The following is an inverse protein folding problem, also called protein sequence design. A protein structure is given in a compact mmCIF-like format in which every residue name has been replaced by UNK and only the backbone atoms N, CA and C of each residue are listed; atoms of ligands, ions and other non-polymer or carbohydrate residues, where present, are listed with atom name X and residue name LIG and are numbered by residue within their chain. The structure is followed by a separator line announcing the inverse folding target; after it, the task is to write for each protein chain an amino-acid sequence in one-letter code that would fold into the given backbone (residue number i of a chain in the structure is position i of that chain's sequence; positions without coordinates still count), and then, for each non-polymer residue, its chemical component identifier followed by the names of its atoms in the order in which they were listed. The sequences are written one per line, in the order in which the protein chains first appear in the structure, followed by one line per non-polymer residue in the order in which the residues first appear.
data_IF_769096530382
#
_entry.id   IF_769096530382
#
_cell.length_a   1.000
_cell.length_b   1.000
_cell.length_c   1.000
_cell.angle_alpha   90.00
_cell.angle_beta   90.00
_cell.angle_gamma   90.00
#
_symmetry.space_group_name_H-M   'P 1'
#
loop_
_entity.id
_entity.type
_entity.pdbx_description
1 polymer ?
#
# COMPACT_ATOMS: atom_id res chain seq x y z
N UNK A 1 1.94 22.38 -1.76
CA UNK A 1 2.97 22.12 -1.33
C UNK A 1 3.07 20.64 -0.75
N UNK A 2 4.37 20.14 -1.34
CA UNK A 2 4.46 18.63 -0.85
C UNK A 2 5.00 19.32 1.00
N UNK A 3 4.69 18.05 1.95
CA UNK A 3 4.51 18.13 3.66
C UNK A 3 6.06 17.22 3.59
N UNK A 4 6.83 17.61 3.34
CA UNK A 4 8.34 16.64 3.64
C UNK A 4 8.55 16.28 4.91
N UNK A 5 8.12 17.00 6.05
CA UNK A 5 8.13 16.37 7.50
C UNK A 5 7.25 15.82 7.91
N UNK A 6 5.97 15.60 7.17
CA UNK A 6 5.17 14.60 7.96
C UNK A 6 5.21 13.25 6.56
N UNK A 7 5.88 13.52 5.11
CA UNK A 7 6.50 11.88 5.07
C UNK A 7 7.85 11.60 6.11
N UNK A 8 8.50 12.23 5.97
CA UNK A 8 9.57 11.93 7.56
C UNK A 8 9.12 11.35 8.73
N UNK A 9 7.77 11.94 8.96
CA UNK A 9 6.94 11.64 10.29
C UNK A 9 6.02 9.89 10.43
N UNK A 10 5.76 9.97 8.57
CA UNK A 10 5.88 8.75 8.01
C UNK A 10 6.38 7.50 8.29
N UNK A 11 7.77 7.94 8.15
CA UNK A 11 8.82 6.74 7.96
C UNK A 11 9.20 6.22 9.14
N UNK A 12 9.18 7.55 10.19
CA UNK A 12 9.28 7.47 11.37
C UNK A 12 8.03 6.45 12.07
N UNK A 13 7.30 6.79 12.22
CA UNK A 13 5.79 5.63 12.75
C UNK A 13 5.74 4.38 12.05
N UNK A 14 6.09 4.19 10.87
CA UNK A 14 6.91 3.03 10.44
C UNK A 14 8.11 2.52 10.88
N UNK A 15 8.56 2.77 11.78
CA UNK A 15 10.17 2.37 11.80
C UNK A 15 10.93 1.99 10.53
N UNK A 16 11.44 2.97 9.84
CA UNK A 16 11.61 2.24 8.83
C UNK A 16 12.99 3.13 8.61
N UNK A 17 14.01 2.48 8.80
CA UNK A 17 15.50 2.81 7.96
C UNK A 17 15.92 3.13 6.92
N UNK A 18 15.79 4.56 6.49
CA UNK A 18 16.11 4.89 4.67
C UNK A 18 17.49 5.24 4.92
N UNK A 19 18.02 4.12 4.13
CA UNK A 19 19.15 4.80 2.82
C UNK A 19 19.35 4.77 1.64
N UNK A 20 19.62 5.76 1.10
CA UNK A 20 19.02 6.38 -0.27
C UNK A 20 19.87 5.75 -1.41
N UNK A 21 20.88 4.76 -0.65
CA UNK A 21 22.41 3.94 -1.61
C UNK A 21 21.15 2.88 -1.74
N UNK A 22 20.52 2.31 -1.21
CA UNK A 22 19.69 1.07 -1.27
C UNK A 22 18.27 1.18 -2.31
N UNK A 23 18.41 0.62 -3.17
CA UNK A 23 17.68 0.50 -4.71
C UNK A 23 16.11 0.31 -3.65
N UNK A 24 16.12 -0.86 -3.16
CA UNK A 24 14.92 -1.35 -2.35
C UNK A 24 14.16 -0.79 -1.41
N UNK A 25 14.99 0.54 -0.31
CA UNK A 25 14.48 1.43 0.53
C UNK A 25 13.86 2.61 -0.27
N UNK A 26 14.36 3.15 -1.55
CA UNK A 26 13.63 4.34 -2.61
C UNK A 26 12.54 3.64 -3.06
N UNK A 27 12.16 2.61 -3.47
CA UNK A 27 11.45 1.98 -3.69
C UNK A 27 9.97 1.44 -2.80
N UNK A 28 10.44 1.22 -1.24
CA UNK A 28 9.70 1.20 -0.41
C UNK A 28 9.19 2.40 0.22
N UNK A 29 9.98 3.93 0.18
CA UNK A 29 9.43 4.88 0.22
C UNK A 29 8.21 5.67 -0.78
N UNK A 30 8.62 5.19 -2.15
CA UNK A 30 7.65 5.49 -3.06
C UNK A 30 6.09 4.93 -2.75
N UNK A 31 5.74 3.50 -2.00
CA UNK A 31 5.09 2.94 -2.42
C UNK A 31 4.28 3.09 -1.30
N UNK A 32 4.87 3.49 0.19
CA UNK A 32 4.24 3.72 1.46
C UNK A 32 3.94 4.89 1.51
N UNK A 33 4.57 5.88 0.92
CA UNK A 33 3.92 7.26 0.97
C UNK A 33 2.90 7.34 0.14
N UNK A 34 2.49 6.97 -1.68
CA UNK A 34 1.88 6.58 -2.53
C UNK A 34 0.45 5.99 -1.37
N UNK A 35 0.82 4.64 -0.75
CA UNK A 35 -0.64 4.09 -0.20
C UNK A 35 -1.14 5.05 0.70
N UNK A 36 -0.60 5.76 1.71
CA UNK A 36 -0.89 6.43 2.03
C UNK A 36 -1.72 7.65 2.02
N UNK A 37 -1.33 8.38 0.97
CA UNK A 37 -2.06 9.31 0.25
C UNK A 37 -3.15 8.95 -0.51
N UNK A 38 -3.76 7.52 -0.48
CA UNK A 38 -4.79 6.97 -1.03
C UNK A 38 -5.48 7.26 0.13
N UNK A 39 -4.99 6.64 0.87
CA UNK A 39 -5.84 7.02 2.32
C UNK A 39 -6.01 8.19 3.36
N UNK A 40 -5.74 9.37 2.26
CA UNK A 40 -6.51 10.39 2.97
C UNK A 40 -5.08 11.51 3.62
N UNK A 41 -4.04 10.73 3.45
CA UNK A 41 -2.71 11.27 3.93
C UNK A 41 -2.89 12.57 3.15
N UNK A 42 -2.76 13.83 3.75
CA UNK A 42 -1.99 14.79 2.85
C UNK A 42 -0.97 15.39 3.08
N UNK A 43 0.31 14.53 1.82
CA UNK A 43 1.62 14.63 1.72
C UNK A 43 1.61 15.56 0.33
N UNK A 44 1.01 15.88 -0.25
CA UNK A 44 1.41 16.86 -1.71
C UNK A 44 2.18 16.09 -2.84
N UNK A 45 2.27 15.11 -2.97
CA UNK A 45 3.19 14.73 -3.74
C UNK A 45 2.19 13.81 -5.30
N UNK A 46 1.99 14.42 -6.35
CA UNK A 46 1.93 13.94 -7.41
C UNK A 46 2.69 13.02 -7.76
N UNK A 47 1.64 11.86 -8.53
CA UNK A 47 2.30 10.34 -8.90
C UNK A 47 1.73 10.23 -9.97
N UNK A 48 2.65 9.47 -10.89
CA UNK A 48 2.44 8.78 -12.56
C UNK A 48 3.04 7.06 -11.69
N UNK A 49 2.53 6.69 -13.44
CA UNK A 49 2.47 5.36 -13.29
C UNK A 49 4.02 5.08 -14.16
N UNK A 50 5.10 3.84 -13.27
CA UNK A 50 6.19 4.19 -14.12
C UNK A 50 6.70 2.44 -13.95
N UNK A 51 7.54 1.99 -14.80
CA UNK A 51 7.63 0.27 -14.39
C UNK A 51 7.92 0.29 -13.47
N UNK A 52 8.58 0.34 -12.56
CA UNK A 52 8.31 -0.01 -10.91
C UNK A 52 7.34 0.60 -10.61
N UNK A 53 5.81 0.75 -10.74
CA UNK A 53 4.60 0.94 -10.30
C UNK A 53 4.48 2.34 -10.06
N UNK A 54 3.95 3.20 -9.43
CA UNK A 54 3.17 4.83 -8.56
C UNK A 54 4.59 5.01 -8.01
N UNK A 55 5.32 6.26 -9.23
CA UNK A 55 6.72 7.28 -8.61
C UNK A 55 6.25 8.52 -8.92
N UNK A 56 6.28 9.33 -8.01
CA UNK A 56 6.64 10.64 -7.50
C UNK A 56 7.71 10.99 -7.34
N UNK A 57 8.34 11.94 -8.95
CA UNK A 57 9.25 12.01 -8.75
C UNK A 57 10.08 14.11 -8.06
N UNK A 58 8.79 14.48 -7.64
CA UNK A 58 9.21 14.91 -6.29
C UNK A 58 9.42 14.57 -5.39
N UNK A 59 8.78 12.93 -4.60
CA UNK A 59 9.13 12.86 -3.68
C UNK A 59 10.63 11.95 -3.78
N UNK A 60 11.15 12.05 -4.87
CA UNK A 60 12.53 11.49 -5.04
C UNK A 60 13.34 12.53 -5.09
N UNK A 61 13.07 13.50 -5.36
CA UNK A 61 13.63 14.77 -5.26
C UNK A 61 14.11 15.07 -4.23
N UNK A 62 12.78 15.10 -2.84
CA UNK A 62 12.72 15.62 -1.54
C UNK A 62 14.04 14.93 -1.11
N UNK A 63 13.62 13.45 -1.06
CA UNK A 63 14.64 12.37 0.02
C UNK A 63 16.58 12.39 -1.06
N UNK A 64 16.59 13.01 -1.81
CA UNK A 64 18.06 13.01 -2.74
C UNK A 64 18.56 14.34 -1.97
N UNK A 65 17.92 15.28 -1.94
CA UNK A 65 18.13 16.80 -1.66
C UNK A 65 17.95 16.78 0.58
N UNK A 66 17.49 16.57 0.62
CA UNK A 66 17.38 16.01 2.08
C UNK A 66 17.47 14.81 2.67
N UNK A 67 18.82 14.24 2.46
CA UNK A 67 19.27 12.93 2.48
C UNK A 67 19.09 12.76 3.86
N UNK A 68 20.02 13.65 4.83
CA UNK A 68 20.61 13.32 6.28
C UNK A 68 18.94 13.40 6.53
N UNK A 69 17.52 14.44 6.41
CA UNK A 69 16.73 14.09 7.50
C UNK A 69 15.57 12.77 7.30
N UNK A 70 15.29 12.35 6.07
CA UNK A 70 15.35 11.19 5.82
C UNK A 70 15.96 10.15 5.91
N UNK A 71 17.11 9.98 6.39
CA UNK A 71 17.91 8.93 6.97
C UNK A 71 17.89 8.96 8.23
N UNK A 72 17.86 10.33 9.13
CA UNK A 72 17.69 10.59 10.73
C UNK A 72 16.37 10.22 11.31
N UNK A 73 15.29 10.62 10.35
CA UNK A 73 13.99 10.15 10.78
C UNK A 73 13.69 11.93 11.59
N UNK A 74 14.13 12.65 11.48
CA UNK A 74 14.21 13.85 12.64
C UNK A 74 13.04 14.82 11.70
N UNK A 75 12.39 14.93 12.78
CA UNK A 75 10.66 15.97 12.46
C UNK A 75 9.83 16.43 12.81
N UNK A 76 9.96 17.47 13.26
CA UNK A 76 9.01 18.75 14.12
C UNK A 76 7.36 18.18 13.99
N UNK A 77 7.70 17.39 13.11
CA UNK A 77 5.90 17.10 12.56
C UNK A 77 5.25 15.73 13.48
N UNK A 78 4.05 15.93 14.11
CA UNK A 78 3.51 14.62 14.93
C UNK A 78 2.56 14.16 13.97
N UNK A 79 2.10 13.10 13.84
CA UNK A 79 0.76 12.62 13.04
C UNK A 79 -0.03 12.47 14.24
N UNK A 80 -1.04 12.32 13.86
CA UNK A 80 -2.67 12.32 14.47
C UNK A 80 -2.84 10.39 14.73
N UNK A 81 -3.34 10.21 16.14
CA UNK A 81 -3.42 9.01 16.72
C UNK A 81 -4.48 7.92 15.35
N UNK A 82 -5.30 8.44 14.39
CA UNK A 82 -5.26 7.79 13.42
C UNK A 82 -4.30 7.30 12.31
N UNK A 83 -3.44 8.70 12.06
CA UNK A 83 -2.75 8.71 11.35
C UNK A 83 -1.27 7.34 11.45
N UNK A 84 -0.82 7.22 12.64
CA UNK A 84 -0.23 6.07 13.61
C UNK A 84 -0.70 4.99 13.02
N UNK A 85 -1.94 4.89 13.83
CA UNK A 85 -3.10 3.38 13.30
C UNK A 85 -3.05 2.67 11.78
N UNK A 86 -3.07 3.61 10.83
CA UNK A 86 -3.12 3.35 9.43
C UNK A 86 -1.69 3.08 8.95
N UNK A 87 -0.75 3.71 9.79
CA UNK A 87 0.72 3.35 9.64
C UNK A 87 0.69 2.15 10.24
N UNK A 88 0.88 2.14 10.91
CA UNK A 88 1.01 0.72 12.12
C UNK A 88 -0.10 -0.79 11.18
N UNK A 89 -1.10 -0.34 10.46
CA UNK A 89 -1.56 -1.25 9.80
C UNK A 89 -1.42 -1.46 8.59
N UNK A 90 -0.59 -0.56 7.60
CA UNK A 90 0.08 -0.81 6.51
C UNK A 90 1.12 -2.04 6.82
N UNK A 91 2.32 -1.24 7.68
CA UNK A 91 3.10 -2.06 8.09
C UNK A 91 3.13 -3.68 8.61
N UNK A 92 1.53 -3.62 9.49
CA UNK A 92 1.03 -5.28 9.57
C UNK A 92 1.11 -6.29 8.28
N UNK A 93 0.44 -5.11 7.27
CA UNK A 93 0.21 -6.06 6.04
C UNK A 93 1.29 -6.21 5.19
N UNK A 94 1.82 -5.24 4.82
CA UNK A 94 2.78 -5.22 3.79
C UNK A 94 4.46 -5.53 4.77
N UNK A 95 4.43 -5.64 5.64
CA UNK A 95 5.61 -5.90 6.33
C UNK A 95 6.92 -5.22 5.94
N UNK A 96 7.01 -4.06 5.58
CA UNK A 96 7.77 -3.38 4.50
C UNK A 96 8.09 -4.19 3.15
N UNK A 97 7.67 -5.42 2.69
CA UNK A 97 7.83 -6.00 2.26
C UNK A 97 8.03 -5.52 0.74
N UNK A 98 9.24 -5.11 -0.24
CA UNK A 98 9.11 -4.01 -1.62
C UNK A 98 8.29 -4.78 -2.89
N UNK A 99 8.30 -6.03 -2.91
CA UNK A 99 7.29 -6.72 -3.55
C UNK A 99 6.08 -6.30 -3.61
N UNK A 100 5.66 -6.68 -2.10
CA UNK A 100 4.14 -6.83 -2.12
C UNK A 100 3.86 -4.86 -2.06
N UNK A 101 4.45 -4.02 -1.47
CA UNK A 101 4.37 -2.58 -2.11
C UNK A 101 4.04 -2.09 -3.29
N UNK A 102 5.14 -2.71 -4.05
CA UNK A 102 5.14 -2.06 -5.34
C UNK A 102 4.18 -2.71 -6.12
N UNK A 103 3.67 -3.95 -6.27
CA UNK A 103 2.29 -4.71 -6.71
C UNK A 103 1.48 -3.83 -6.12
N UNK A 104 0.68 -3.66 -4.70
CA UNK A 104 0.10 -3.19 -4.32
C UNK A 104 0.09 -1.72 -4.30
N UNK A 105 0.71 -1.01 -4.27
CA UNK A 105 1.07 0.10 -5.13
C UNK A 105 0.45 0.68 -6.81
N UNK A 106 0.68 -0.29 -7.46
CA UNK A 106 0.52 -0.61 -8.87
C UNK A 106 -1.05 -0.82 -9.03
N UNK A 107 -1.24 -1.86 -8.15
CA UNK A 107 -3.03 -2.23 -8.17
C UNK A 107 -4.18 -0.81 -7.38
N UNK A 108 -3.19 -0.31 -6.10
CA UNK A 108 -3.90 1.05 -5.67
C UNK A 108 -4.20 2.34 -6.82
N UNK A 109 -3.24 2.59 -7.64
CA UNK A 109 -3.35 3.26 -9.32
C UNK A 109 -4.40 3.04 -10.18
N UNK A 110 -4.08 1.83 -10.39
CA UNK A 110 -5.36 1.61 -11.67
C UNK A 110 -6.92 1.63 -10.86
N UNK A 111 -6.86 1.07 -9.53
CA UNK A 111 -8.03 1.11 -8.90
C UNK A 111 -8.37 2.47 -8.42
N UNK A 112 -7.99 3.09 -7.94
CA UNK A 112 -8.33 4.17 -7.65
C UNK A 112 -8.06 5.91 -8.14
N UNK A 113 -7.04 5.77 -8.66
CA UNK A 113 -5.94 6.75 -9.64
C UNK A 113 -7.11 6.80 -11.18
N UNK A 114 -6.99 5.61 -11.77
CA UNK A 114 -7.70 5.57 -12.83
C UNK A 114 -9.04 4.49 -13.06
N UNK A 115 -9.49 4.70 -11.89
CA UNK A 115 -10.81 3.93 -11.14
C UNK A 115 -11.15 2.76 -12.46
N UNK A 116 -10.27 1.63 -12.83
CA UNK A 116 -10.19 1.10 -13.42
C UNK A 116 -11.06 -0.31 -12.55
N UNK A 117 -12.25 -0.80 -13.28
CA UNK A 117 -12.77 -2.71 -12.06
C UNK A 117 -11.96 -3.14 -11.75
N UNK A 118 -11.87 -3.76 -10.57
CA UNK A 118 -11.52 -4.57 -10.20
C UNK A 118 -10.61 -5.83 -10.72
N UNK A 119 -11.45 -6.09 -11.74
CA UNK A 119 -10.97 -7.17 -13.05
C UNK A 119 -9.63 -6.86 -13.85
N UNK A 120 -10.41 -5.75 -14.43
CA UNK A 120 -9.22 -5.10 -14.99
C UNK A 120 -8.16 -4.38 -14.54
N UNK A 121 -8.40 -3.97 -13.41
CA UNK A 121 -6.84 -3.86 -12.20
C UNK A 121 -6.01 -5.06 -12.34
N UNK A 122 -6.29 -6.06 -11.83
CA UNK A 122 -5.88 -7.53 -11.16
C UNK A 122 -4.77 -7.88 -12.68
N UNK A 123 -6.10 -7.53 -14.19
CA UNK A 123 -5.54 -7.93 -15.40
C UNK A 123 -4.18 -6.91 -15.74
N UNK A 124 -4.03 -5.47 -15.56
CA UNK A 124 -3.11 -4.84 -15.73
C UNK A 124 -2.16 -4.92 -15.12
N UNK A 125 -1.98 -5.03 -13.32
CA UNK A 125 -0.80 -5.55 -12.58
C UNK A 125 -0.48 -6.66 -12.91
N UNK A 126 -1.19 -7.78 -13.56
CA UNK A 126 -0.32 -8.87 -14.18
C UNK A 126 0.75 -8.59 -15.33
N UNK A 127 0.06 -8.04 -16.42
CA UNK A 127 0.44 -7.80 -17.28
C UNK A 127 2.02 -6.86 -16.97
N UNK A 128 2.01 -6.18 -16.13
CA UNK A 128 2.79 -4.55 -15.77
C UNK A 128 3.83 -5.33 -15.02
N UNK A 129 3.72 -6.20 -14.15
CA UNK A 129 4.06 -6.96 -13.36
C UNK A 129 4.76 -8.40 -13.55
N UNK A 130 4.40 -9.03 -14.26
CA UNK A 130 5.05 -10.55 -15.19
C UNK A 130 6.36 -10.67 -14.46
N UNK A 131 7.49 -9.76 -13.97
CA UNK A 131 8.44 -10.27 -13.45
C UNK A 131 8.26 -10.90 -11.74
N UNK A 132 7.29 -10.99 -11.10
CA UNK A 132 6.37 -11.77 -10.26
C UNK A 132 5.92 -12.46 -10.72
N UNK A 133 5.62 -13.56 -9.59
CA UNK A 133 4.89 -14.94 -9.60
C UNK A 133 3.57 -14.96 -9.69
N UNK A 134 2.49 -15.44 -9.97
CA UNK A 134 1.21 -15.28 -9.85
C UNK A 134 0.42 -15.49 -8.35
N UNK A 135 1.47 -16.44 -7.63
CA UNK A 135 1.02 -15.85 -6.35
C UNK A 135 1.48 -14.81 -5.59
N UNK A 136 2.71 -14.64 -6.00
CA UNK A 136 2.84 -12.86 -5.21
C UNK A 136 2.42 -11.85 -5.46
N UNK A 137 1.71 -11.66 -7.28
CA UNK A 137 0.71 -11.18 -7.16
C UNK A 137 -0.55 -10.86 -6.89
N UNK A 138 -1.56 -11.90 -6.43
CA UNK A 138 -2.58 -12.43 -5.63
C UNK A 138 -2.31 -12.05 -4.37
N UNK A 139 -0.83 -12.60 -3.68
CA UNK A 139 -0.82 -12.02 -2.42
C UNK A 139 -0.49 -10.37 -1.92
N UNK A 140 0.04 -9.63 -3.31
CA UNK A 140 0.35 -8.15 -3.57
C UNK A 140 -1.08 -7.46 -3.72
N UNK A 141 -1.80 -7.88 -4.36
CA UNK A 141 -3.13 -7.35 -4.82
C UNK A 141 -4.17 -7.59 -3.84
N UNK A 142 -4.01 -8.75 -2.93
CA UNK A 142 -4.94 -9.25 -1.53
C UNK A 142 -4.65 -8.12 -0.32
N UNK A 143 -3.17 -8.13 -0.09
CA UNK A 143 -2.92 -7.14 0.68
C UNK A 143 -3.41 -5.34 0.22
N UNK A 144 -3.40 -5.29 -0.48
CA UNK A 144 -3.61 -3.56 -1.37
C UNK A 144 -5.34 -3.68 -0.59
N UNK A 145 -5.94 -4.93 -1.00
CA UNK A 145 -7.50 -4.75 -1.16
C UNK A 145 -7.87 -4.47 0.19
N UNK A 146 -6.99 -5.24 0.92
CA UNK A 146 -6.96 -5.42 2.81
C UNK A 146 -7.10 -4.14 3.02
N UNK A 147 -6.20 -3.47 3.05
CA UNK A 147 -5.69 -1.60 3.17
C UNK A 147 -6.34 -1.21 3.17
N UNK A 148 -6.56 -0.98 1.13
CA UNK A 148 -7.31 0.32 0.91
C UNK A 148 -8.92 0.33 1.16
N UNK A 149 -9.60 -0.76 0.99
CA UNK A 149 -10.89 -1.40 1.52
C UNK A 149 -11.33 -1.76 2.59
N UNK A 150 -10.99 -1.35 3.80
CA UNK A 150 -11.82 -1.84 4.85
C UNK A 150 -13.12 -2.58 4.78
N UNK A 151 -13.53 -3.51 4.40
CA UNK A 151 -14.93 -3.46 4.17
C UNK A 151 -15.75 -2.89 5.23
N UNK A 152 -16.88 -2.01 4.56
CA UNK A 152 -17.72 -1.30 5.20
C UNK A 152 -18.60 -2.48 5.89
N UNK A 153 -19.40 -2.12 7.57
CA UNK A 153 -19.86 -3.34 8.36
C UNK A 153 -21.08 -3.41 7.58
N UNK A 154 -21.58 -3.15 6.27
CA UNK A 154 -23.10 -3.32 5.50
C UNK A 154 -22.15 -4.70 4.18
N UNK A 155 -21.03 -4.01 3.75
CA UNK A 155 -20.03 -4.74 2.91
C UNK A 155 -19.45 -6.21 3.52
N UNK A 156 -19.26 -6.12 4.65
CA UNK A 156 -18.83 -6.93 5.65
C UNK A 156 -19.83 -8.22 5.99
N UNK A 157 -21.28 -7.57 6.21
CA UNK A 157 -22.65 -7.97 6.64
C UNK A 157 -23.26 -8.90 5.14
N UNK A 158 -22.96 -8.13 3.95
CA UNK A 158 -23.14 -8.55 2.88
C UNK A 158 -22.70 -10.10 2.39
N UNK A 159 -20.84 -9.34 2.62
CA UNK A 159 -20.10 -11.32 2.48
C UNK A 159 -20.43 -12.31 3.00
N UNK A 160 -20.88 -11.93 4.46
CA UNK A 160 -21.42 -13.06 5.58
C UNK A 160 -22.32 -13.75 5.07
N UNK A 161 -23.53 -12.98 4.34
CA UNK A 161 -24.71 -13.20 3.58
C UNK A 161 -24.40 -14.14 2.45
N UNK A 162 -23.68 -13.60 1.86
CA UNK A 162 -23.07 -14.30 0.40
C UNK A 162 -22.40 -15.48 0.41
N UNK A 163 -21.13 -15.20 1.86
CA UNK A 163 -20.25 -16.32 2.02
C UNK A 163 -20.84 -17.83 2.96
N UNK A 164 -21.96 -17.33 3.55
CA UNK A 164 -22.82 -18.36 4.85
C UNK A 164 -23.09 -19.44 4.34
N UNK A 165 -23.76 -19.60 3.17
CA UNK A 165 -24.30 -20.87 2.51
C UNK A 165 -23.23 -21.77 2.04
N UNK A 166 -21.97 -21.41 1.55
CA UNK A 166 -20.76 -21.98 0.62
C UNK A 166 -20.19 -22.00 2.34
N UNK A 167 -20.15 -22.10 3.06
CA UNK A 167 -19.67 -21.72 4.73
C UNK A 167 -20.46 -23.15 5.39
N UNK A 168 -21.74 -23.02 5.02
CA UNK A 168 -22.40 -24.29 5.72
C UNK A 168 -22.02 -25.37 5.04
N UNK A 169 -22.22 -25.40 3.98
CA UNK A 169 -21.66 -26.52 2.48
C UNK A 169 -20.76 -26.97 3.43
N UNK A 170 -19.61 -26.63 3.80
CA UNK A 170 -18.43 -26.64 3.66
C UNK A 170 -18.17 -27.67 5.36
N UNK A 171 -19.02 -26.86 6.23
CA UNK A 171 -18.82 -27.84 7.32
C UNK A 171 -20.12 -29.08 8.06
N UNK A 172 -20.85 -28.52 6.78
CA UNK A 172 -21.48 -29.85 6.59
C UNK A 172 -21.22 -31.18 5.69
N UNK A 173 -19.89 -30.88 5.02
CA UNK A 173 -18.58 -32.17 4.63
C UNK A 173 -18.06 -33.02 5.21
N UNK A 174 -17.50 -31.22 6.12
CA UNK A 174 -16.69 -31.96 7.34
C UNK A 174 -17.12 -32.70 8.34
N UNK A 175 -18.46 -33.08 8.25
CA UNK A 175 -19.24 -33.50 9.86
C UNK A 175 -19.78 -35.14 9.19
N UNK A 176 -19.88 -35.66 8.20
CA UNK A 176 -20.00 -36.23 7.10
C UNK A 176 -19.18 -37.39 6.87
N UNK A 177 -17.94 -37.24 7.19
CA UNK A 177 -16.94 -38.06 7.39
C UNK A 177 -16.53 -38.51 8.72
#
# INVERSE_FOLDING_TARGET
MADIEKAIACLKALDFYFDISQFEHRLIVQKVIFLLQLKGFHLGYPYGLYVRGPYSPSLASDYYHQKEEFKSLITGKDLTGEEHQIIQNLDKIFNKKASYLEIGGTYGYFAYVLSYDPLKAMKMVKKMKSQYSDSQIAIGISKAKEFLYPPTEEEKQLLENETAPWKAVALNTLLSD
#
